data_IF_672679164627
#
_entry.id   IF_672679164627
#
_cell.length_a   1.000
_cell.length_b   1.000
_cell.length_c   1.000
_cell.angle_alpha   90.00
_cell.angle_beta   90.00
_cell.angle_gamma   90.00
#
_symmetry.space_group_name_H-M   'P 1'
#
loop_
_entity.id
_entity.type
_entity.pdbx_description
1 polymer ?
#
# COMPACT_ATOMS: atom_id res chain seq x y z
N UNK A 1 -23.53 -30.26 56.78
CA UNK A 1 -23.11 -29.54 57.61
C UNK A 1 -21.85 -29.00 56.58
N UNK A 2 -21.87 -27.58 56.15
CA UNK A 2 -20.91 -26.37 55.81
C UNK A 2 -19.53 -27.15 55.01
N UNK A 3 -19.45 -26.79 53.94
CA UNK A 3 -19.48 -25.43 53.86
C UNK A 3 -19.02 -25.33 51.80
N UNK A 4 -20.15 -24.63 51.29
CA UNK A 4 -20.26 -23.98 49.54
C UNK A 4 -18.91 -23.25 49.85
N UNK A 5 -18.25 -23.69 48.20
CA UNK A 5 -17.28 -22.49 47.76
C UNK A 5 -17.63 -21.79 46.56
N UNK A 6 -17.80 -20.91 46.41
CA UNK A 6 -18.42 -19.89 44.91
C UNK A 6 -17.43 -20.07 44.13
N UNK A 7 -17.83 -20.18 42.87
CA UNK A 7 -17.55 -19.72 41.45
C UNK A 7 -16.12 -18.97 41.69
N UNK A 8 -14.94 -19.24 40.74
CA UNK A 8 -14.72 -17.95 40.11
C UNK A 8 -14.22 -18.45 38.54
N UNK A 9 -15.56 -18.31 37.59
CA UNK A 9 -14.98 -18.69 36.35
C UNK A 9 -14.50 -17.51 36.06
N UNK A 10 -13.38 -16.84 36.45
CA UNK A 10 -12.39 -15.92 36.05
C UNK A 10 -11.95 -16.45 34.60
N UNK A 11 -12.94 -16.11 33.63
CA UNK A 11 -12.51 -15.51 31.88
C UNK A 11 -10.88 -15.21 31.81
N UNK A 12 -9.72 -16.47 31.51
CA UNK A 12 -8.80 -16.51 31.39
C UNK A 12 -8.77 -16.33 29.39
N UNK A 13 -9.68 -15.21 29.14
CA UNK A 13 -9.32 -14.68 27.56
C UNK A 13 -7.84 -13.35 27.77
N UNK A 14 -6.99 -14.59 28.18
CA UNK A 14 -5.78 -14.20 27.81
C UNK A 14 -5.07 -14.28 26.63
N UNK A 15 -5.11 -13.38 25.40
CA UNK A 15 -4.25 -13.53 24.31
C UNK A 15 -4.93 -14.76 23.64
N UNK A 16 -6.10 -14.26 22.64
CA UNK A 16 -6.43 -14.60 21.41
C UNK A 16 -6.33 -13.15 20.79
N UNK A 17 -5.27 -12.51 20.67
CA UNK A 17 -4.78 -11.45 19.58
C UNK A 17 -3.95 -12.46 18.96
N UNK A 18 -4.75 -13.24 17.50
CA UNK A 18 -4.05 -13.59 16.47
C UNK A 18 -3.71 -12.81 15.84
N UNK A 19 -2.34 -12.21 15.92
CA UNK A 19 -1.69 -10.99 15.12
C UNK A 19 -1.43 -11.90 13.75
N UNK A 20 -2.43 -11.17 13.15
CA UNK A 20 -2.24 -12.50 11.59
C UNK A 20 -0.79 -11.56 10.71
N UNK A 21 0.15 -12.40 11.84
CA UNK A 21 1.05 -12.14 10.53
C UNK A 21 0.90 -13.08 9.25
N UNK A 22 1.07 -12.24 8.48
CA UNK A 22 1.27 -12.75 7.17
C UNK A 22 1.13 -11.81 5.71
N UNK A 23 0.05 -10.87 6.21
CA UNK A 23 -0.03 -9.89 4.69
C UNK A 23 0.32 -8.67 5.79
N UNK A 24 1.38 -7.88 5.18
CA UNK A 24 1.93 -6.43 5.52
C UNK A 24 0.41 -5.91 4.91
N UNK A 25 -0.53 -5.22 5.64
CA UNK A 25 -1.60 -4.38 5.31
C UNK A 25 -1.11 -3.19 4.17
N UNK A 26 -2.08 -3.40 3.20
CA UNK A 26 -2.08 -1.91 2.23
C UNK A 26 -1.49 -0.79 2.59
N UNK A 27 -0.30 -0.14 1.31
CA UNK A 27 0.17 1.13 1.95
C UNK A 27 0.06 1.84 1.23
N UNK A 28 -1.08 2.80 0.71
CA UNK A 28 -1.18 3.83 -0.14
C UNK A 28 -0.92 5.24 -0.04
N UNK A 29 0.45 5.33 -0.38
CA UNK A 29 1.04 6.74 -0.26
C UNK A 29 0.55 7.57 -1.13
N UNK A 30 0.06 8.32 -0.57
CA UNK A 30 -0.63 10.00 -1.33
C UNK A 30 0.69 10.59 -2.04
N UNK A 31 -0.08 11.23 -3.04
CA UNK A 31 1.24 12.19 -4.20
C UNK A 31 1.51 13.76 -3.27
N UNK A 32 2.08 14.21 -2.93
CA UNK A 32 2.41 15.13 -2.59
C UNK A 32 3.71 16.04 -3.12
N UNK A 33 3.98 15.34 -4.58
CA UNK A 33 5.18 15.89 -5.22
C UNK A 33 5.96 14.82 -5.43
N UNK A 34 6.06 14.11 -4.65
CA UNK A 34 7.33 12.61 -4.91
C UNK A 34 6.99 11.92 -5.92
N UNK A 35 6.13 11.39 -6.91
CA UNK A 35 5.23 11.11 -8.03
C UNK A 35 5.43 11.72 -9.41
N UNK A 36 5.02 11.38 -10.66
CA UNK A 36 4.52 11.66 -11.58
C UNK A 36 3.42 12.81 -10.74
N UNK A 37 2.96 14.18 -11.95
CA UNK A 37 1.77 14.58 -11.38
C UNK A 37 0.46 14.04 -11.57
N UNK A 38 0.73 12.99 -12.39
CA UNK A 38 -0.74 12.55 -12.81
C UNK A 38 -1.15 11.40 -11.79
N UNK A 39 -0.06 10.98 -10.76
CA UNK A 39 -0.40 9.93 -9.76
C UNK A 39 -1.22 10.64 -8.22
N UNK A 40 -2.55 10.22 -8.07
CA UNK A 40 -2.98 10.52 -6.63
C UNK A 40 -2.05 9.65 -5.90
N UNK A 41 -2.02 8.49 -5.67
CA UNK A 41 -1.73 7.45 -5.14
C UNK A 41 -0.72 6.42 -5.29
N UNK A 42 0.08 5.73 -4.67
CA UNK A 42 1.18 4.35 -4.98
C UNK A 42 0.88 3.98 -4.01
N UNK A 43 0.93 2.02 -4.30
CA UNK A 43 0.78 1.15 -3.63
C UNK A 43 1.93 -0.09 -3.59
N UNK A 44 2.59 0.22 -2.69
CA UNK A 44 4.01 -0.91 -2.63
C UNK A 44 3.68 -2.46 -2.95
N UNK A 45 3.66 -2.85 -3.86
CA UNK A 45 3.55 -4.54 -3.54
C UNK A 45 4.66 -5.53 -4.09
N UNK A 46 4.61 -6.60 -3.21
CA UNK A 46 6.04 -7.64 -3.13
C UNK A 46 6.60 -7.73 -4.45
N UNK A 47 6.22 -7.56 -5.49
CA UNK A 47 6.55 -7.80 -7.10
C UNK A 47 6.29 -6.42 -8.25
N UNK A 48 6.02 -5.49 -7.49
CA UNK A 48 5.56 -3.93 -8.42
C UNK A 48 5.46 -2.88 -7.70
N UNK A 49 4.78 -1.72 -8.14
CA UNK A 49 4.57 -0.41 -7.75
C UNK A 49 3.27 -0.16 -8.52
N UNK A 50 1.97 -0.13 -8.00
CA UNK A 50 0.82 0.19 -8.42
C UNK A 50 0.39 1.98 -8.70
N UNK A 51 0.28 2.51 -9.58
CA UNK A 51 0.08 4.03 -9.25
C UNK A 51 -1.21 4.18 -10.07
N UNK A 52 -2.20 5.04 -9.09
CA UNK A 52 -3.77 5.48 -9.17
C UNK A 52 -3.68 6.81 -9.57
N UNK A 53 -4.27 6.99 -10.55
CA UNK A 53 -4.59 7.81 -11.24
C UNK A 53 -6.01 8.40 -11.21
N UNK A 54 -6.59 9.34 -11.65
CA UNK A 54 -8.07 9.96 -11.70
C UNK A 54 -8.94 8.81 -12.53
N UNK A 55 -8.34 8.76 -13.50
CA UNK A 55 -9.02 7.67 -14.58
C UNK A 55 -8.52 6.21 -14.82
N UNK A 56 -7.75 5.95 -14.27
CA UNK A 56 -6.70 5.04 -14.81
C UNK A 56 -5.26 4.47 -13.63
N UNK A 57 -5.33 2.90 -13.25
CA UNK A 57 -4.51 2.75 -12.79
C UNK A 57 -3.29 1.76 -13.84
N UNK A 58 -1.41 2.09 -13.22
CA UNK A 58 -0.82 2.06 -13.79
C UNK A 58 -0.22 0.56 -13.34
N UNK A 59 0.60 -0.38 -13.37
CA UNK A 59 0.99 -1.52 -12.65
C UNK A 59 2.77 -1.36 -13.57
N UNK A 60 3.41 -1.25 -12.87
CA UNK A 60 4.76 -2.06 -12.53
C UNK A 60 4.89 -3.02 -12.15
N UNK A 61 5.31 -4.13 -12.83
CA UNK A 61 5.68 -5.84 -12.51
C UNK A 61 6.81 -5.79 -12.94
N UNK A 62 7.84 -6.05 -11.64
CA UNK A 62 8.96 -7.24 -11.86
C UNK A 62 9.13 -8.58 -11.62
N UNK A 63 9.83 -9.85 -12.19
CA UNK A 63 9.96 -10.49 -12.04
C UNK A 63 10.59 -11.02 -10.18
N UNK A 64 10.00 -11.04 -9.18
CA UNK A 64 10.77 -11.31 -7.77
C UNK A 64 11.65 -12.39 -7.74
N UNK A 65 11.63 -13.30 -8.27
CA UNK A 65 12.28 -14.19 -8.15
C UNK A 65 13.98 -13.98 -9.04
N UNK A 66 13.98 -13.14 -9.94
CA UNK A 66 14.94 -12.78 -10.91
C UNK A 66 15.74 -11.88 -9.86
N UNK A 67 14.77 -11.06 -9.09
CA UNK A 67 15.58 -9.73 -8.05
C UNK A 67 15.96 -10.31 -6.79
N UNK A 68 15.29 -11.53 -6.66
CA UNK A 68 15.99 -12.45 -5.30
C UNK A 68 17.07 -13.18 -5.71
N UNK A 69 17.55 -13.81 -6.52
CA UNK A 69 18.79 -14.55 -7.43
C UNK A 69 19.60 -13.56 -7.32
N UNK A 70 19.76 -12.29 -7.81
CA UNK A 70 20.50 -11.13 -8.21
C UNK A 70 21.20 -11.01 -6.90
N UNK A 71 19.84 -10.48 -6.01
CA UNK A 71 20.62 -10.08 -4.51
C UNK A 71 21.32 -11.06 -4.08
N UNK A 72 21.08 -12.51 -4.09
CA UNK A 72 21.55 -13.66 -3.29
C UNK A 72 23.08 -13.73 -3.96
N UNK A 73 23.19 -13.19 -5.35
CA UNK A 73 24.53 -14.02 -5.83
C UNK A 73 24.03 -14.85 -6.53
N UNK A 74 22.93 -16.05 -6.61
CA UNK A 74 22.45 -17.14 -7.27
C UNK A 74 22.76 -17.19 -9.15
N UNK A 75 22.73 -15.44 -9.58
CA UNK A 75 22.69 -15.80 -10.71
C UNK A 75 23.87 -14.16 -11.34
N UNK A 76 24.32 -14.25 -12.33
CA UNK A 76 25.33 -13.44 -13.17
C UNK A 76 24.70 -12.53 -14.11
N UNK A 77 23.21 -13.05 -14.40
CA UNK A 77 22.72 -12.42 -15.46
C UNK A 77 22.02 -10.86 -14.45
N UNK A 78 22.42 -9.98 -15.03
CA UNK A 78 21.66 -8.72 -14.12
C UNK A 78 20.28 -8.16 -14.71
N UNK A 79 19.99 -9.05 -15.86
CA UNK A 79 18.78 -8.70 -16.96
C UNK A 79 17.48 -9.02 -16.00
N UNK A 80 16.39 -8.06 -15.33
CA UNK A 80 15.06 -8.26 -15.19
C UNK A 80 13.89 -7.54 -15.76
N UNK A 81 13.09 -8.88 -15.99
CA UNK A 81 12.10 -8.25 -17.38
C UNK A 81 10.85 -7.67 -16.07
N UNK A 82 10.40 -6.29 -16.51
CA UNK A 82 9.49 -5.62 -16.18
C UNK A 82 8.53 -5.52 -16.93
N UNK A 83 7.53 -5.82 -16.96
CA UNK A 83 6.02 -5.33 -17.19
C UNK A 83 5.38 -4.66 -16.64
N UNK A 84 4.52 -4.01 -17.95
CA UNK A 84 3.81 -2.11 -17.80
C UNK A 84 2.33 -2.53 -17.92
N UNK A 85 1.45 -2.80 -16.86
CA UNK A 85 -0.19 -2.79 -17.62
C UNK A 85 -0.92 -1.54 -17.21
N UNK A 86 -2.01 -1.31 -17.79
CA UNK A 86 -2.69 0.05 -17.78
C UNK A 86 -4.59 -0.17 -17.68
N UNK A 87 -5.00 0.01 -16.22
CA UNK A 87 -6.44 -0.31 -16.09
C UNK A 87 -6.86 0.82 -16.94
N UNK A 88 -7.48 1.41 -17.76
CA UNK A 88 -8.22 2.27 -18.19
C UNK A 88 -9.67 2.63 -17.64
N UNK A 89 -10.26 3.43 -16.91
CA UNK A 89 -11.38 3.98 -16.69
C UNK A 89 -12.26 4.27 -17.84
N UNK A 90 -12.52 3.97 -19.29
CA UNK A 90 -13.18 4.61 -20.11
C UNK A 90 -14.58 5.54 -20.16
N UNK A 91 -14.59 6.49 -20.31
CA UNK A 91 -16.39 7.60 -20.06
C UNK A 91 -15.82 7.98 -18.68
N UNK A 92 -15.03 7.82 -17.91
CA UNK A 92 -14.64 8.00 -16.54
C UNK A 92 -15.01 9.57 -16.40
N UNK A 93 -15.81 10.14 -15.33
CA UNK A 93 -15.65 11.44 -14.80
C UNK A 93 -14.28 11.85 -14.11
N UNK A 94 -13.82 12.67 -14.24
CA UNK A 94 -12.21 12.86 -13.46
C UNK A 94 -12.17 13.24 -11.71
N UNK A 95 -13.11 12.40 -11.78
CA UNK A 95 -13.95 12.62 -10.37
C UNK A 95 -11.92 12.60 -9.10
N UNK A 96 -12.72 12.67 -7.48
CA UNK A 96 -11.45 12.65 -6.82
C UNK A 96 -11.32 11.01 -5.84
N UNK A 97 -10.05 10.59 -6.02
CA UNK A 97 -9.54 9.58 -5.09
C UNK A 97 -8.57 10.08 -4.07
N UNK A 98 -9.73 9.63 -2.98
CA UNK A 98 -9.60 10.07 -1.84
C UNK A 98 -8.94 8.86 -0.89
N UNK A 99 -7.88 8.93 -0.04
CA UNK A 99 -7.20 8.61 1.20
C UNK A 99 -8.21 7.64 2.29
N UNK A 100 -8.12 6.41 2.75
CA UNK A 100 -9.38 6.01 3.65
C UNK A 100 -8.10 5.44 4.71
N UNK A 101 -8.61 5.60 5.99
CA UNK A 101 -7.64 4.86 7.33
C UNK A 101 -6.58 5.16 7.24
N UNK A 102 -6.33 6.18 7.46
CA UNK A 102 -4.56 6.63 7.45
C UNK A 102 -3.62 6.03 8.75
N UNK A 103 -2.38 5.33 8.08
CA UNK A 103 -2.04 5.06 8.93
C UNK A 103 -1.12 6.03 10.06
N UNK A 104 -0.49 5.61 11.60
CA UNK A 104 -0.33 6.23 12.35
C UNK A 104 0.56 6.91 11.53
N UNK A 105 1.71 6.38 11.03
CA UNK A 105 3.10 6.60 9.99
C UNK A 105 2.84 6.97 9.26
N UNK A 106 4.19 8.18 8.45
CA UNK A 106 4.04 8.93 7.47
C UNK A 106 5.30 8.26 6.92
N UNK A 107 5.67 9.12 5.66
CA UNK A 107 6.85 8.31 4.81
C UNK A 107 7.13 9.74 4.50
N UNK A 108 9.03 9.93 4.70
CA UNK A 108 9.60 11.12 3.85
C UNK A 108 10.51 10.69 2.75
N UNK A 109 10.41 11.69 1.49
CA UNK A 109 11.12 11.52 0.82
C UNK A 109 12.12 12.62 0.10
N UNK A 110 13.35 12.34 -0.01
CA UNK A 110 14.58 13.20 -0.32
C UNK A 110 15.01 12.68 -1.36
N UNK A 111 14.30 13.36 -3.02
CA UNK A 111 14.92 13.08 -4.20
C UNK A 111 15.95 13.72 -4.42
N UNK A 112 17.28 13.09 -4.64
CA UNK A 112 18.37 13.66 -5.23
C UNK A 112 18.45 14.98 -4.25
N UNK A 113 19.40 16.06 -4.51
CA UNK A 113 20.23 16.91 -3.99
C UNK A 113 19.37 18.35 -3.97
N UNK A 114 18.13 18.72 -4.96
CA UNK A 114 17.33 19.53 -4.84
C UNK A 114 16.25 19.06 -3.93
N UNK A 115 16.61 19.90 -2.84
CA UNK A 115 15.45 20.03 -1.88
C UNK A 115 14.34 20.71 -2.02
N UNK A 116 13.97 20.94 -3.24
CA UNK A 116 12.28 21.69 -3.96
C UNK A 116 11.58 20.06 -4.08
N UNK A 117 12.11 18.94 -4.42
CA UNK A 117 11.65 17.81 -4.69
C UNK A 117 11.62 16.88 -3.38
N UNK A 118 12.18 17.40 -2.56
CA UNK A 118 11.89 16.93 -1.10
C UNK A 118 10.03 16.90 -0.84
N UNK A 119 9.90 15.51 0.14
CA UNK A 119 7.90 15.34 0.53
C UNK A 119 8.65 14.52 2.04
N UNK A 120 7.76 15.60 2.71
CA UNK A 120 7.96 15.68 4.35
C UNK A 120 6.49 15.00 4.22
N UNK A 121 6.38 14.32 5.38
CA UNK A 121 5.08 13.85 6.24
C UNK A 121 4.12 12.99 4.94
N UNK A 122 4.32 12.58 4.52
CA UNK A 122 3.37 12.33 3.15
C UNK A 122 2.10 11.31 3.89
N UNK A 123 1.30 11.37 4.25
CA UNK A 123 0.72 10.42 4.63
C UNK A 123 -0.03 9.12 3.87
N UNK A 124 0.36 7.92 4.74
CA UNK A 124 0.06 6.89 3.77
C UNK A 124 -1.45 6.12 4.33
N UNK A 125 -2.13 5.72 3.78
CA UNK A 125 -4.03 5.21 3.93
C UNK A 125 -3.68 3.67 3.46
N UNK A 126 -4.72 3.07 4.50
CA UNK A 126 -4.77 1.62 4.46
C UNK A 126 -6.04 1.20 2.98
N UNK A 127 -6.47 2.04 2.18
CA UNK A 127 -7.39 2.31 1.89
C UNK A 127 -7.74 3.17 0.76
N UNK A 128 -7.92 3.08 -0.54
CA UNK A 128 -8.51 4.73 -1.50
C UNK A 128 -9.42 4.30 -1.70
N UNK A 129 -10.23 5.39 -2.36
CA UNK A 129 -11.81 5.40 -2.50
C UNK A 129 -11.72 6.40 -3.59
N UNK A 130 -12.19 5.97 -5.53
CA UNK A 130 -13.08 6.36 -6.04
C UNK A 130 -14.16 7.00 -5.64
N UNK A 131 -14.23 8.45 -5.62
CA UNK A 131 -15.41 9.12 -5.64
C UNK A 131 -15.91 9.76 -6.83
N UNK A 132 -17.01 9.45 -7.24
CA UNK A 132 -18.14 10.12 -8.73
C UNK A 132 -16.91 9.66 -9.51
N UNK A 133 -16.48 8.22 -9.96
CA UNK A 133 -15.74 8.28 -10.98
C UNK A 133 -16.75 7.89 -12.27
N UNK A 134 -17.90 7.67 -11.81
CA UNK A 134 -18.90 7.53 -13.46
C UNK A 134 -20.53 8.30 -12.66
N UNK A 135 -21.17 9.08 -13.24
CA UNK A 135 -22.63 9.05 -12.96
C UNK A 135 -23.90 7.89 -12.30
N UNK A 136 -23.62 8.05 -10.51
CA UNK A 136 -24.77 7.31 -10.05
C UNK A 136 -23.76 6.14 -9.35
N UNK A 137 -22.50 6.53 -9.44
CA UNK A 137 -21.30 5.41 -8.93
C UNK A 137 -20.50 6.05 -7.79
#
# INVERSE_FOLDING_TARGET
>A
MIKTQFIFLSVLILGLFVHNEGLTQPRFTANKGQFHPNVEFQLDHAAGRFYFQKNKIKYHLFDKNKIHEIKHGETDDPLVNIHTYETVFLGSNLGEVAGLNEHSFHENYFIGNDSTKWANKVPVYKEIKYNNIYDGI
#
